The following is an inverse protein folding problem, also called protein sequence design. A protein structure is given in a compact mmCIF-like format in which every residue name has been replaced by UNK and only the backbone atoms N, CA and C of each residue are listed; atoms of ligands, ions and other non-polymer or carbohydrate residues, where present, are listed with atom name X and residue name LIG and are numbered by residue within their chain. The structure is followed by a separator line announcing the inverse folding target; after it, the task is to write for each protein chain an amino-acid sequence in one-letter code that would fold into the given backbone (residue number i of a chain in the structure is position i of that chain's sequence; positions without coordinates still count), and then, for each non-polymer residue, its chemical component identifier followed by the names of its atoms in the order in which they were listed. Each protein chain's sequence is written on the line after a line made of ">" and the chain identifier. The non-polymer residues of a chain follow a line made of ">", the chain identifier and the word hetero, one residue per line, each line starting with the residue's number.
data_IF_506070961101
#
_entry.id   IF_506070961101
#
_cell.length_a   1.000
_cell.length_b   1.000
_cell.length_c   1.000
_cell.angle_alpha   90.00
_cell.angle_beta   90.00
_cell.angle_gamma   90.00
#
_symmetry.space_group_name_H-M   'P 1'
#
loop_
_entity.id
_entity.type
_entity.pdbx_description
1 polymer ?
#
# COMPACT_ATOMS: atom_id res chain seq x y z
N UNK A 1 6.30 -6.91 -0.40
CA UNK A 1 5.38 -6.03 -0.43
C UNK A 1 4.38 -6.06 -1.64
N UNK A 2 5.07 -6.12 -3.24
CA UNK A 2 4.18 -6.29 -4.37
C UNK A 2 3.42 -7.50 -4.42
N UNK A 3 4.34 -8.31 -3.81
CA UNK A 3 3.39 -9.57 -3.16
C UNK A 3 2.03 -9.96 -2.58
N UNK A 4 2.73 -9.16 -1.36
CA UNK A 4 1.40 -8.40 -0.10
C UNK A 4 0.14 -7.93 -0.38
N UNK A 5 0.28 -6.93 -1.59
CA UNK A 5 -0.89 -6.15 -2.18
C UNK A 5 -1.67 -7.06 -2.57
N UNK A 6 -1.20 -7.93 -3.26
CA UNK A 6 -2.21 -8.43 -4.63
C UNK A 6 -3.08 -9.78 -3.58
N UNK A 7 -2.55 -9.99 -2.27
CA UNK A 7 -3.54 -10.54 -0.99
C UNK A 7 -4.90 -9.78 -0.51
N UNK A 8 -4.67 -8.77 -0.35
CA UNK A 8 -5.78 -7.52 0.21
C UNK A 8 -6.85 -7.53 -1.06
N UNK A 9 -7.76 -7.70 -0.45
CA UNK A 9 -9.06 -8.06 -1.17
C UNK A 9 -10.06 -6.94 -0.61
N UNK A 10 -9.64 -6.37 0.36
CA UNK A 10 -10.39 -5.19 0.62
C UNK A 10 -9.09 -3.99 0.84
N UNK A 11 -9.64 -3.11 1.22
CA UNK A 11 -8.93 -1.38 1.41
C UNK A 11 -7.72 -1.99 2.35
N UNK A 12 -6.61 -1.67 2.14
CA UNK A 12 -5.55 -1.69 3.22
C UNK A 12 -4.89 -0.49 3.73
N UNK A 13 -4.10 -0.33 4.48
CA UNK A 13 -3.69 0.80 4.95
C UNK A 13 -1.60 0.50 5.19
N UNK A 14 -0.68 1.52 5.13
CA UNK A 14 0.83 0.93 4.97
C UNK A 14 0.49 0.47 6.67
N UNK A 15 0.04 0.69 7.34
CA UNK A 15 0.14 -0.48 8.22
C UNK A 15 0.19 -1.89 8.14
N UNK A 16 -1.28 -2.50 7.46
CA UNK A 16 -1.57 -3.25 7.07
C UNK A 16 -0.31 -3.95 6.40
N UNK A 17 0.53 -3.36 5.33
CA UNK A 17 1.48 -3.99 4.89
C UNK A 17 2.56 -3.82 5.27
N UNK A 18 3.49 -3.12 6.21
CA UNK A 18 4.18 -3.10 7.18
C UNK A 18 4.28 -4.55 8.03
N UNK A 19 2.93 -4.50 8.60
CA UNK A 19 2.62 -6.12 9.46
C UNK A 19 3.02 -7.19 8.35
N UNK A 20 2.57 -7.06 7.61
CA UNK A 20 2.54 -8.04 6.46
C UNK A 20 4.25 -8.24 5.82
N UNK A 21 4.90 -7.28 6.09
CA UNK A 21 6.40 -6.90 5.25
C UNK A 21 7.45 -6.25 6.89
N UNK A 22 7.38 -7.08 7.97
CA UNK A 22 8.27 -6.10 8.83
C UNK A 22 9.26 -5.69 8.95
N UNK A 23 10.39 -6.35 7.86
CA UNK A 23 11.92 -6.31 7.28
C UNK A 23 11.95 -4.82 6.48
N UNK A 24 10.44 -4.27 5.89
CA UNK A 24 10.55 -3.73 5.01
C UNK A 24 10.28 -2.32 5.29
N UNK A 25 11.35 -0.89 5.38
CA UNK A 25 11.08 0.41 5.85
C UNK A 25 9.50 0.76 5.22
N UNK A 26 8.93 2.13 6.35
CA UNK A 26 7.58 2.65 5.77
C UNK A 26 8.01 3.14 4.25
N UNK A 27 8.80 4.28 4.69
CA UNK A 27 9.21 4.85 3.53
C UNK A 27 9.49 4.33 1.83
N UNK A 28 9.82 3.00 1.96
CA UNK A 28 9.90 2.06 1.05
C UNK A 28 8.68 1.44 0.36
N UNK A 29 7.62 1.14 1.16
CA UNK A 29 6.28 1.24 1.15
C UNK A 29 5.62 2.13 0.56
N UNK A 30 5.81 3.50 1.24
CA UNK A 30 5.18 4.53 0.54
C UNK A 30 5.94 4.58 -0.94
N UNK A 31 7.08 4.97 -1.22
CA UNK A 31 7.85 4.70 -2.65
C UNK A 31 6.90 3.93 -3.45
N UNK A 32 6.74 2.39 -3.28
CA UNK A 32 6.22 1.46 -4.28
C UNK A 32 4.36 1.90 -4.08
N UNK A 33 3.98 2.19 -3.41
CA UNK A 33 2.32 2.62 -3.27
C UNK A 33 2.58 3.71 -4.85
N UNK A 34 3.16 4.61 -4.71
CA UNK A 34 3.29 6.10 -5.18
C UNK A 34 3.51 5.47 -6.46
N UNK A 35 4.02 4.50 -6.79
CA UNK A 35 4.53 3.45 -7.98
C UNK A 35 3.51 3.35 -8.82
N UNK A 36 2.96 2.46 -7.90
CA UNK A 36 1.69 1.53 -8.13
C UNK A 36 0.47 2.13 -9.12
N UNK A 37 0.20 3.86 -7.69
CA UNK A 37 -0.67 4.47 -8.03
C UNK A 37 -0.53 5.73 -9.43
N UNK A 38 0.86 5.46 -9.61
CA UNK A 38 1.35 6.53 -11.16
C UNK A 38 0.66 5.68 -12.14
N UNK A 39 0.90 4.29 -12.20
CA UNK A 39 0.79 3.30 -13.06
C UNK A 39 -0.59 3.01 -13.31
N UNK A 40 -1.67 3.49 -12.49
CA UNK A 40 -3.01 3.15 -12.62
C UNK A 40 -3.60 1.75 -11.66
N UNK A 41 -2.21 1.30 -11.14
CA UNK A 41 -2.44 -0.13 -10.33
C UNK A 41 -3.78 -0.07 -8.96
N UNK A 42 -3.34 1.14 -9.01
CA UNK A 42 -3.76 1.64 -6.90
C UNK A 42 -4.75 2.69 -7.19
N UNK A 43 -5.46 2.89 -6.24
CA UNK A 43 -5.98 4.30 -6.11
C UNK A 43 -5.84 4.65 -4.27
N UNK A 44 -5.81 5.81 -4.20
CA UNK A 44 -5.42 6.09 -2.48
C UNK A 44 -6.82 6.67 -2.27
N UNK A 45 -8.23 6.22 -1.22
CA UNK A 45 -9.25 6.74 -0.86
C UNK A 45 -9.22 7.77 -0.05
N UNK A 46 -8.29 8.13 0.59
CA UNK A 46 -7.99 9.25 1.67
C UNK A 46 -6.10 10.00 2.08
N UNK A 47 -6.20 10.77 2.91
CA UNK A 47 -4.77 11.09 3.08
C UNK A 47 -4.42 11.01 4.63
N UNK A 48 -2.90 11.52 4.92
CA UNK A 48 -2.57 11.64 5.97
C UNK A 48 -2.35 9.84 6.66
N UNK A 49 -1.58 9.47 7.74
CA UNK A 49 -0.94 8.22 8.17
C UNK A 49 -2.03 7.68 8.05
N UNK A 50 -3.47 7.51 8.06
CA UNK A 50 -4.10 6.54 7.81
C UNK A 50 -4.80 6.32 6.44
N UNK A 51 -4.10 6.58 5.75
CA UNK A 51 -4.84 6.63 4.43
C UNK A 51 -4.97 4.84 4.02
N UNK A 52 -6.33 4.58 3.74
CA UNK A 52 -6.19 3.55 3.07
C UNK A 52 -6.21 3.72 1.65
N UNK A 53 -6.25 2.61 1.17
CA UNK A 53 -5.02 2.12 -0.83
C UNK A 53 -6.01 0.73 -1.02
N UNK A 54 -6.32 0.95 -2.16
CA UNK A 54 -6.95 -0.21 -2.86
C UNK A 54 -6.70 -0.80 -3.95
N UNK A 55 -6.48 -2.13 -4.51
CA UNK A 55 -6.01 -2.27 -5.94
C UNK A 55 -7.39 -1.94 -6.93
N UNK A 56 -6.98 -1.64 -8.16
CA UNK A 56 -7.72 -1.51 -9.43
C UNK A 56 -7.47 -2.91 -10.45
#
# INVERSE_FOLDING_TARGET
>A
VLDAMSHFRSDFTIRDLQESCPHVGVDLIRKILRVQKNLGKLECLGRGPNAKWRNR
#
